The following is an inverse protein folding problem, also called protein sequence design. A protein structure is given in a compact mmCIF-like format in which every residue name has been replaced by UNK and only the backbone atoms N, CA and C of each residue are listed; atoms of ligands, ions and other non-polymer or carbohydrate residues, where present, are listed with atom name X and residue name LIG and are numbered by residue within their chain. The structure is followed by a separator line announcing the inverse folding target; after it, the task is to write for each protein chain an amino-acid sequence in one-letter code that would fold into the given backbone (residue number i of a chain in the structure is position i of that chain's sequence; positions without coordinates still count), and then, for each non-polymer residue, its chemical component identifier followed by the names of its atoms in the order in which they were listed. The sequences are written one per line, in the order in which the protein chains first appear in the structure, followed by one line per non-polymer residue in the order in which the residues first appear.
data_IF_654009749662
#
_entry.id   IF_654009749662
#
_cell.length_a   1.000
_cell.length_b   1.000
_cell.length_c   1.000
_cell.angle_alpha   90.00
_cell.angle_beta   90.00
_cell.angle_gamma   90.00
#
_symmetry.space_group_name_H-M   'P 1'
#
loop_
_entity.id
_entity.type
_entity.pdbx_description
1 polymer ?
#
# COMPACT_ATOMS: atom_id res chain seq x y z
N UNK A 1 -13.21 44.73 6.76
CA UNK A 1 -12.25 43.93 6.82
C UNK A 1 -11.64 42.79 7.89
N UNK A 2 -10.68 44.04 8.89
CA UNK A 2 -10.19 43.48 10.09
C UNK A 2 -11.12 42.35 10.52
N UNK A 3 -11.91 42.53 11.28
CA UNK A 3 -12.66 41.58 11.91
C UNK A 3 -13.52 39.90 11.37
N UNK A 4 -13.56 40.41 9.78
CA UNK A 4 -13.48 38.99 9.04
C UNK A 4 -12.39 38.06 8.99
N UNK A 5 -10.97 38.86 9.15
CA UNK A 5 -9.97 38.34 9.05
C UNK A 5 -9.43 37.63 10.30
N UNK A 6 -9.56 38.50 11.28
CA UNK A 6 -9.85 37.89 12.57
C UNK A 6 -10.94 36.62 12.93
N UNK A 7 -12.05 36.56 12.57
CA UNK A 7 -13.02 35.55 12.85
C UNK A 7 -12.59 34.17 11.82
N UNK A 8 -11.53 34.37 10.55
CA UNK A 8 -10.75 33.21 9.78
C UNK A 8 -9.78 32.39 10.29
N UNK A 9 -9.01 33.88 10.78
CA UNK A 9 -7.13 33.68 11.83
C UNK A 9 -8.25 32.38 13.60
N UNK A 10 -9.38 32.77 14.13
CA UNK A 10 -9.89 32.56 15.08
C UNK A 10 -10.25 31.16 14.59
N UNK A 11 -11.19 30.75 13.21
CA UNK A 11 -11.63 29.83 12.97
C UNK A 11 -10.54 28.89 12.50
N UNK A 12 -9.60 28.92 12.03
CA UNK A 12 -7.97 28.51 11.60
C UNK A 12 -7.79 27.63 12.62
N UNK A 13 -7.11 28.88 14.41
CA UNK A 13 -7.01 28.17 15.03
C UNK A 13 -7.63 27.20 15.84
N UNK A 14 -8.83 27.34 16.08
CA UNK A 14 -9.91 26.10 16.30
C UNK A 14 -9.48 25.12 15.96
N UNK A 15 -9.38 25.04 14.56
CA UNK A 15 -9.82 23.63 13.59
C UNK A 15 -8.04 23.05 14.01
N UNK A 16 -7.08 23.77 14.05
CA UNK A 16 -5.90 23.12 14.41
C UNK A 16 -5.46 22.65 15.63
N UNK A 17 -6.10 23.27 16.60
CA UNK A 17 -6.04 22.45 18.18
C UNK A 17 -6.64 21.25 18.30
N UNK A 18 -8.05 21.31 17.63
CA UNK A 18 -8.48 19.78 17.29
C UNK A 18 -7.68 18.30 16.70
N UNK A 19 -6.98 18.81 15.66
CA UNK A 19 -6.13 18.35 14.95
C UNK A 19 -4.93 17.32 15.65
N UNK A 20 -4.49 18.36 17.11
CA UNK A 20 -3.39 17.85 17.55
C UNK A 20 -3.63 16.11 18.75
N UNK A 21 -4.93 16.18 18.54
CA UNK A 21 -4.62 14.83 19.50
C UNK A 21 -6.07 13.26 18.78
N UNK A 22 -6.25 14.26 17.44
CA UNK A 22 -6.46 13.44 17.02
C UNK A 22 -6.34 12.26 16.32
N UNK A 23 -7.11 11.18 16.09
CA UNK A 23 -6.66 9.76 15.58
C UNK A 23 -5.66 10.09 14.08
N UNK A 24 -4.47 9.56 14.00
CA UNK A 24 -3.99 9.77 13.00
C UNK A 24 -3.35 8.72 11.74
N UNK A 25 -3.44 8.87 10.50
CA UNK A 25 -3.14 7.58 9.24
C UNK A 25 -2.54 6.78 10.10
N UNK A 26 -1.02 7.16 10.53
CA UNK A 26 -0.03 5.89 10.94
C UNK A 26 -0.51 5.03 12.32
N UNK A 27 -1.65 5.44 13.14
CA UNK A 27 -2.32 4.55 13.94
C UNK A 27 -3.52 3.54 13.76
N UNK A 28 -3.86 3.49 12.29
CA UNK A 28 -4.42 2.24 12.66
C UNK A 28 -3.66 1.23 11.65
N UNK A 29 -4.59 -0.17 11.47
CA UNK A 29 -3.51 -1.28 11.06
C UNK A 29 -4.63 -1.95 10.14
N UNK A 30 -4.34 -2.05 9.07
CA UNK A 30 -4.99 -2.39 7.47
C UNK A 30 -4.50 -3.88 7.13
N UNK A 31 -5.45 -4.54 6.66
CA UNK A 31 -4.58 -6.03 5.42
C UNK A 31 -4.40 -5.71 4.12
N UNK A 32 -3.34 -6.11 3.74
CA UNK A 32 -2.96 -5.50 2.22
C UNK A 32 -2.86 -7.26 2.19
N UNK A 33 -2.72 -7.24 0.30
CA UNK A 33 -2.58 -8.00 -0.64
C UNK A 33 -1.55 -8.00 -1.42
N UNK A 34 -0.67 -9.42 -1.05
CA UNK A 34 0.80 -9.61 -2.07
C UNK A 34 0.14 -9.70 -3.69
N UNK A 35 0.82 -9.38 -4.50
CA UNK A 35 0.60 -9.53 -6.28
C UNK A 35 -1.34 -9.31 -6.62
N UNK A 36 -2.22 -8.29 -5.68
CA UNK A 36 -3.46 -8.08 -5.17
C UNK A 36 -4.16 -8.49 -6.69
N UNK A 37 -3.50 -8.58 -8.06
CA UNK A 37 -4.01 -8.29 -9.51
C UNK A 37 -4.08 -9.87 -10.21
N UNK A 38 -3.42 -10.85 -9.28
CA UNK A 38 -2.94 -11.99 -9.84
C UNK A 38 -4.36 -13.20 -9.77
N UNK A 39 -3.64 -13.76 -11.34
CA UNK A 39 -4.72 -15.11 -11.22
C UNK A 39 -3.90 -16.00 -11.39
N UNK A 40 -4.30 -17.56 -11.39
CA UNK A 40 -3.29 -18.23 -11.57
C UNK A 40 -3.48 -18.85 -12.67
N UNK A 41 -1.97 -19.02 -13.04
CA UNK A 41 -1.57 -19.05 -15.00
C UNK A 41 -2.32 -20.71 -15.30
N UNK A 42 -2.52 -21.11 -16.61
CA UNK A 42 -2.74 -22.83 -17.09
C UNK A 42 -2.10 -23.68 -16.07
N UNK A 43 -2.85 -24.83 -15.86
CA UNK A 43 -2.39 -25.73 -15.10
C UNK A 43 -1.28 -26.14 -16.12
N UNK A 44 -0.91 -26.55 -17.68
CA UNK A 44 0.35 -27.38 -18.33
C UNK A 44 1.51 -26.40 -18.09
N UNK A 45 1.48 -24.62 -17.55
CA UNK A 45 2.04 -23.48 -17.08
C UNK A 45 2.96 -24.55 -16.02
N UNK A 46 2.09 -24.80 -15.03
CA UNK A 46 2.70 -25.19 -13.33
C UNK A 46 3.06 -26.30 -13.58
N UNK A 47 1.98 -27.35 -14.03
CA UNK A 47 2.96 -28.64 -14.28
C UNK A 47 4.06 -28.74 -15.12
N UNK A 48 4.38 -27.67 -16.05
CA UNK A 48 5.47 -28.07 -16.48
C UNK A 48 6.88 -27.09 -15.81
N UNK A 49 6.29 -26.26 -15.84
CA UNK A 49 7.46 -25.42 -14.88
C UNK A 49 8.26 -25.38 -13.51
N UNK A 50 6.74 -26.34 -12.95
CA UNK A 50 6.96 -27.11 -11.54
C UNK A 50 8.38 -28.38 -11.06
N UNK A 51 8.54 -28.66 -12.71
CA UNK A 51 9.27 -29.64 -13.08
C UNK A 51 10.80 -28.90 -12.52
N UNK A 52 11.15 -28.11 -13.39
CA UNK A 52 12.00 -27.51 -13.47
C UNK A 52 12.37 -26.24 -12.10
N UNK A 53 11.64 -25.92 -11.59
CA UNK A 53 11.65 -25.23 -10.12
C UNK A 53 10.25 -25.20 -9.48
N UNK A 54 10.42 -26.06 -8.60
CA UNK A 54 9.32 -25.94 -7.52
C UNK A 54 8.49 -25.08 -6.99
N UNK A 55 9.02 -24.01 -6.84
CA UNK A 55 8.46 -22.56 -6.40
C UNK A 55 7.41 -22.52 -7.61
N UNK A 56 7.35 -22.73 -8.40
CA UNK A 56 6.40 -22.20 -9.34
C UNK A 56 4.57 -22.57 -9.05
N UNK A 57 4.60 -23.36 -7.84
CA UNK A 57 3.47 -24.16 -7.14
C UNK A 57 3.05 -22.63 -6.71
N UNK A 58 3.84 -22.13 -5.99
CA UNK A 58 3.51 -20.60 -5.50
C UNK A 58 2.60 -19.63 -6.49
N UNK A 59 2.83 -19.91 -7.57
CA UNK A 59 1.69 -19.14 -8.31
C UNK A 59 0.51 -20.00 -8.18
N UNK A 60 -0.07 -20.99 -8.04
CA UNK A 60 -1.36 -21.52 -8.26
C UNK A 60 -2.22 -20.85 -7.18
N UNK A 61 -2.50 -20.01 -7.17
CA UNK A 61 -3.66 -18.99 -7.00
C UNK A 61 -4.07 -17.79 -8.13
N UNK A 62 -5.56 -17.77 -7.08
CA UNK A 62 -6.14 -15.80 -7.50
C UNK A 62 -6.71 -15.19 -6.66
N UNK A 63 -6.81 -14.08 -6.85
CA UNK A 63 -7.20 -12.73 -6.30
C UNK A 63 -8.72 -12.59 -6.70
N UNK A 64 -9.72 -11.82 -6.21
CA UNK A 64 -10.88 -11.43 -6.97
C UNK A 64 -10.41 -10.56 -7.48
N UNK A 65 -10.95 -9.38 -8.11
CA UNK A 65 -10.77 -8.29 -8.68
C UNK A 65 -10.84 -7.16 -7.44
N UNK A 66 -9.96 -6.17 -7.73
CA UNK A 66 -9.79 -5.32 -6.49
C UNK A 66 -10.41 -4.24 -5.98
N UNK A 67 -12.15 -4.22 -6.68
CA UNK A 67 -13.06 -3.52 -6.37
C UNK A 67 -13.65 -4.69 -5.27
N UNK A 68 -13.80 -5.84 -5.40
CA UNK A 68 -14.34 -6.98 -4.79
C UNK A 68 -13.61 -7.17 -3.44
N UNK A 69 -12.05 -7.12 -3.13
CA UNK A 69 -11.42 -7.27 -2.60
C UNK A 69 -11.14 -5.81 -1.54
N UNK A 70 -11.53 -4.32 -1.87
CA UNK A 70 -11.94 -3.54 -1.40
C UNK A 70 -13.61 -3.91 -0.35
N UNK A 71 -14.41 -4.74 -0.87
CA UNK A 71 -15.43 -5.09 -0.57
C UNK A 71 -15.43 -6.22 0.68
N UNK A 72 -14.10 -6.63 0.53
CA UNK A 72 -13.79 -7.59 1.74
C UNK A 72 -12.97 -7.42 2.63
N UNK A 73 -12.89 -5.64 2.73
CA UNK A 73 -12.33 -4.66 3.85
C UNK A 73 -10.32 -4.91 3.40
N UNK A 74 -10.31 -4.92 2.13
CA UNK A 74 -8.76 -5.22 2.13
C UNK A 74 -8.47 -3.49 1.62
N UNK A 75 -7.38 -2.78 2.24
CA UNK A 75 -7.20 -0.94 2.48
C UNK A 75 -5.54 -1.45 1.79
N UNK A 76 -4.92 -2.29 1.07
CA UNK A 76 -3.52 -1.98 1.23
C UNK A 76 -3.32 -3.09 -0.57
N UNK A 77 -2.95 -3.01 -1.50
CA UNK A 77 -2.59 -3.46 -3.10
C UNK A 77 -0.85 -3.51 -3.21
N UNK A 78 -0.70 -4.21 -3.84
CA UNK A 78 0.08 -4.24 -4.42
C UNK A 78 0.35 -4.80 -5.81
N UNK A 79 0.85 -4.35 -6.95
CA UNK A 79 1.04 -4.10 -8.10
C UNK A 79 1.81 -3.82 -8.86
N UNK A 80 2.51 -5.25 -9.49
CA UNK A 80 3.87 -5.52 -10.31
C UNK A 80 3.52 -4.92 -11.44
N UNK A 81 4.22 -4.33 -12.01
CA UNK A 81 4.13 -3.08 -12.97
C UNK A 81 5.59 -3.45 -14.17
N UNK A 82 4.95 -4.00 -15.29
CA UNK A 82 6.45 -4.02 -16.51
C UNK A 82 6.24 -2.91 -17.42
N UNK A 83 7.57 -2.00 -17.15
CA UNK A 83 7.38 -0.73 -18.29
C UNK A 83 7.64 -0.84 -19.32
N UNK A 84 7.10 -0.76 -20.15
CA UNK A 84 7.18 -0.88 -21.78
C UNK A 84 6.99 0.31 -22.48
N UNK A 85 7.60 0.70 -23.86
CA UNK A 85 7.16 1.85 -24.52
C UNK A 85 5.92 2.45 -24.76
N UNK A 86 5.27 1.10 -24.63
CA UNK A 86 3.51 0.94 -24.98
C UNK A 86 2.80 1.37 -24.00
N UNK A 87 3.06 1.75 -22.62
CA UNK A 87 2.41 1.18 -21.63
C UNK A 87 2.84 0.57 -20.27
N UNK A 88 2.31 0.31 -19.29
CA UNK A 88 2.54 -0.61 -17.92
C UNK A 88 1.53 -1.27 -18.10
N UNK A 89 2.26 -2.72 -18.23
CA UNK A 89 1.00 -3.66 -17.90
C UNK A 89 1.24 -4.49 -16.37
N UNK A 90 0.62 -4.79 -16.21
CA UNK A 90 0.12 -5.51 -14.58
C UNK A 90 0.26 -6.95 -14.50
N UNK A 91 1.28 -7.92 -14.31
CA UNK A 91 1.34 -9.49 -14.47
C UNK A 91 2.43 -9.59 -13.50
N UNK A 92 2.79 -11.27 -13.61
CA UNK A 92 3.75 -11.27 -12.56
C UNK A 92 5.21 -11.66 -12.91
N UNK A 93 4.79 -12.68 -14.09
CA UNK A 93 6.17 -13.16 -14.59
C UNK A 93 5.48 -13.26 -16.06
N UNK A 94 5.84 -12.25 -17.45
CA UNK A 94 5.44 -11.98 -18.88
C UNK A 94 5.70 -13.70 -19.35
N UNK A 95 4.47 -13.86 -20.15
CA UNK A 95 4.47 -15.44 -21.12
C UNK A 95 4.21 -16.59 -20.16
N UNK A 96 4.35 -16.20 -18.94
CA UNK A 96 4.20 -18.16 -18.26
C UNK A 96 3.16 -17.49 -17.29
N UNK A 97 3.04 -16.26 -16.02
CA UNK A 97 2.54 -15.97 -15.20
C UNK A 97 1.62 -14.41 -15.68
N UNK A 98 1.38 -14.42 -16.46
CA UNK A 98 0.47 -13.36 -16.81
C UNK A 98 -0.70 -12.58 -16.73
N UNK A 99 -1.81 -13.62 -16.41
CA UNK A 99 -3.00 -13.30 -16.24
C UNK A 99 -3.31 -12.22 -15.26
N UNK A 100 -4.06 -11.40 -14.74
CA UNK A 100 -4.28 -10.22 -14.68
C UNK A 100 -5.67 -9.74 -14.34
N UNK A 101 -6.46 -9.43 -13.26
CA UNK A 101 -7.96 -9.20 -12.66
C UNK A 101 -7.84 -7.36 -13.50
N UNK A 102 -6.60 -6.56 -13.80
CA UNK A 102 -6.66 -5.48 -14.37
C UNK A 102 -5.24 -5.32 -15.57
N UNK A 103 -5.44 -5.62 -16.52
CA UNK A 103 -3.60 -5.87 -17.35
C UNK A 103 -3.01 -4.57 -17.39
N UNK A 104 -3.26 -3.88 -17.27
CA UNK A 104 -3.21 -2.20 -17.90
C UNK A 104 -3.44 -1.45 -16.36
N UNK A 105 -2.23 -0.87 -15.94
CA UNK A 105 -1.81 -0.25 -14.98
C UNK A 105 -3.21 1.08 -14.31
N UNK A 106 -3.49 1.93 -15.70
CA UNK A 106 -4.45 2.74 -15.91
C UNK A 106 -5.76 1.71 -15.42
N UNK A 107 -6.27 0.89 -15.91
CA UNK A 107 -7.40 -0.14 -15.91
C UNK A 107 -7.41 -0.61 -14.31
N UNK A 108 -5.96 -0.92 -13.33
CA UNK A 108 -6.02 -1.16 -12.39
C UNK A 108 -6.57 0.21 -11.33
N UNK A 109 -6.12 1.23 -11.79
CA UNK A 109 -6.30 2.54 -11.06
C UNK A 109 -7.21 2.70 -11.20
N UNK A 110 -8.28 2.42 -12.67
CA UNK A 110 -9.58 3.40 -12.14
C UNK A 110 -10.97 2.13 -11.53
N UNK A 111 -10.39 0.59 -11.88
CA UNK A 111 -11.27 -0.13 -10.81
C UNK A 111 -11.32 0.50 -9.77
N UNK A 112 -9.86 0.80 -8.84
CA UNK A 112 -10.16 1.31 -7.84
C UNK A 112 -10.70 2.57 -7.16
N UNK A 113 -10.78 3.48 -8.55
CA UNK A 113 -11.19 4.71 -8.25
C UNK A 113 -12.96 5.08 -8.11
N UNK A 114 -12.97 4.21 -9.64
CA UNK A 114 -14.65 3.91 -9.32
C UNK A 114 -15.23 3.17 -8.16
N UNK A 115 -14.50 2.20 -7.43
CA UNK A 115 -15.37 2.08 -6.06
C UNK A 115 -15.04 3.28 -5.13
N UNK A 116 -14.20 3.93 -5.21
CA UNK A 116 -13.95 5.10 -4.08
C UNK A 116 -15.43 6.19 -4.70
N UNK A 117 -15.77 6.14 -5.55
CA UNK A 117 -16.75 7.34 -5.99
C UNK A 117 -18.35 6.57 -5.14
N UNK A 118 -18.11 5.68 -5.17
CA UNK A 118 -19.45 5.15 -4.56
C UNK A 118 -19.06 4.80 -2.60
N UNK A 119 -17.81 4.97 -2.16
CA UNK A 119 -17.58 5.10 -0.85
C UNK A 119 -16.71 6.04 0.05
N UNK A 120 -16.89 7.55 -0.51
CA UNK A 120 -15.89 8.17 -0.60
C UNK A 120 -15.63 8.81 0.72
N UNK A 121 -16.12 8.09 1.86
CA UNK A 121 -15.28 8.49 3.21
C UNK A 121 -14.67 6.77 3.41
N UNK A 122 -14.44 5.84 2.62
CA UNK A 122 -13.25 4.73 3.27
C UNK A 122 -12.53 5.20 3.71
N UNK A 123 -11.65 4.16 4.41
CA UNK A 123 -10.51 4.04 4.69
C UNK A 123 -8.97 4.30 3.59
N UNK A 124 -8.19 5.29 4.44
CA UNK A 124 -6.94 5.02 3.48
C UNK A 124 -6.51 4.01 2.84
N UNK A 125 -6.98 4.07 1.27
CA UNK A 125 -6.38 2.65 0.76
C UNK A 125 -4.72 2.91 0.26
N UNK A 126 -3.88 2.18 0.21
CA UNK A 126 -2.45 1.88 -0.01
C UNK A 126 -2.43 1.35 -1.32
N UNK A 127 -1.59 1.80 -2.12
CA UNK A 127 -1.01 1.04 -3.31
C UNK A 127 0.31 0.87 -3.70
N UNK A 128 1.19 -0.23 -3.44
CA UNK A 128 2.69 -0.87 -3.40
C UNK A 128 3.12 -0.71 -4.93
N UNK A 129 3.92 -0.16 -5.70
CA UNK A 129 3.66 0.06 -7.08
C UNK A 129 5.28 -0.90 -7.03
N UNK A 130 5.35 -1.88 -7.67
CA UNK A 130 6.79 -2.69 -8.06
C UNK A 130 7.01 -2.81 -9.29
N UNK A 131 8.66 -2.47 -9.15
CA UNK A 131 8.45 -2.49 -11.18
C UNK A 131 9.74 -3.80 -11.19
N UNK A 132 9.09 -4.52 -12.32
CA UNK A 132 9.57 -5.89 -12.94
C UNK A 132 10.39 -5.65 -14.28
N UNK A 133 11.31 -5.04 -14.50
CA UNK A 133 12.19 -4.38 -15.36
C UNK A 133 12.68 -5.96 -15.33
N UNK A 134 13.56 -6.60 -15.02
CA UNK A 134 14.35 -7.94 -15.25
C UNK A 134 13.58 -8.90 -16.37
N UNK A 135 12.05 -8.97 -15.30
CA UNK A 135 11.28 -10.35 -16.04
C UNK A 135 10.63 -9.28 -17.24
N UNK A 136 10.15 -8.28 -17.79
CA UNK A 136 9.63 -7.77 -18.66
C UNK A 136 10.36 -8.24 -19.97
N UNK A 137 12.06 -8.29 -20.17
CA UNK A 137 12.72 -8.53 -21.15
C UNK A 137 12.04 -9.82 -21.21
N UNK A 138 11.71 -10.76 -20.89
CA UNK A 138 11.04 -11.81 -21.36
C UNK A 138 9.95 -11.87 -22.46
N UNK A 139 9.36 -10.49 -22.24
CA UNK A 139 8.07 -10.50 -23.32
C UNK A 139 9.02 -10.11 -25.17
N UNK A 140 9.74 -9.85 -25.25
CA UNK A 140 10.94 -9.16 -26.39
C UNK A 140 10.12 -7.85 -26.78
N UNK A 141 9.39 -7.35 -25.68
CA UNK A 141 9.07 -6.06 -26.20
C UNK A 141 9.73 -5.07 -25.92
N UNK A 142 9.63 -3.73 -26.60
CA UNK A 142 10.68 -2.36 -26.28
C UNK A 142 10.62 -1.83 -24.67
N UNK A 143 11.67 -1.93 -24.10
CA UNK A 143 11.22 -1.35 -22.40
C UNK A 143 11.67 -0.36 -22.30
N UNK A 144 10.66 0.72 -21.84
CA UNK A 144 11.25 1.68 -21.39
C UNK A 144 12.19 1.56 -20.04
N UNK A 145 13.71 1.74 -19.93
CA UNK A 145 14.91 1.44 -19.28
C UNK A 145 15.31 2.63 -18.32
N UNK A 146 14.71 4.34 -18.61
CA UNK A 146 14.82 5.14 -18.12
C UNK A 146 14.16 5.67 -16.56
N UNK A 147 15.25 5.42 -15.64
CA UNK A 147 13.91 5.63 -14.05
C UNK A 147 13.43 6.79 -13.84
N UNK A 148 13.80 7.91 -14.97
CA UNK A 148 13.33 9.30 -14.46
C UNK A 148 12.40 8.98 -15.16
N UNK A 149 11.98 8.76 -16.76
CA UNK A 149 10.67 8.74 -17.27
C UNK A 149 10.15 7.48 -16.67
N UNK A 150 10.82 6.36 -15.95
CA UNK A 150 9.49 5.52 -16.00
C UNK A 150 8.61 5.99 -14.75
N UNK A 151 9.31 6.84 -13.64
CA UNK A 151 8.71 7.47 -12.31
C UNK A 151 8.01 8.59 -12.72
N UNK A 152 8.12 9.44 -13.71
CA UNK A 152 7.38 10.74 -14.10
C UNK A 152 6.22 9.54 -15.20
N UNK A 153 6.34 8.86 -15.64
CA UNK A 153 4.81 8.49 -16.45
C UNK A 153 3.74 7.40 -14.92
N UNK A 154 4.59 6.97 -14.21
CA UNK A 154 3.89 6.96 -12.89
C UNK A 154 3.09 7.90 -12.68
N UNK A 155 3.56 8.80 -12.43
CA UNK A 155 3.11 9.83 -11.28
C UNK A 155 1.99 10.73 -12.27
N UNK A 156 2.24 10.55 -13.74
CA UNK A 156 1.52 11.19 -14.48
C UNK A 156 0.06 10.29 -15.04
N UNK A 157 0.67 8.86 -14.81
CA UNK A 157 -0.70 8.10 -15.23
C UNK A 157 -1.88 8.22 -13.72
N UNK A 158 -1.47 8.33 -12.71
CA UNK A 158 -1.93 8.34 -11.25
C UNK A 158 -2.60 9.95 -11.68
N UNK A 159 -1.87 10.96 -11.88
CA UNK A 159 -2.83 12.01 -11.97
C UNK A 159 -3.88 11.79 -12.92
N UNK A 160 -3.53 11.38 -14.04
CA UNK A 160 -4.61 11.25 -14.97
C UNK A 160 -5.96 10.73 -14.39
N UNK A 161 -5.80 9.63 -13.29
CA UNK A 161 -6.92 9.06 -12.82
C UNK A 161 -7.84 9.35 -11.14
N UNK A 162 -6.68 9.71 -10.23
CA UNK A 162 -7.09 10.23 -9.28
C UNK A 162 -6.76 12.22 -9.40
N UNK A 163 -8.07 13.04 -8.73
CA UNK A 163 -7.77 13.95 -8.49
C UNK A 163 -6.82 14.43 -7.12
N UNK A 164 -6.25 15.40 -6.94
CA UNK A 164 -5.47 15.92 -6.01
C UNK A 164 -5.82 15.67 -5.02
N UNK A 165 -7.66 16.09 -4.13
CA UNK A 165 -7.86 15.98 -3.36
C UNK A 165 -8.56 14.14 -3.20
N UNK A 166 -8.17 13.27 -3.77
CA UNK A 166 -8.34 11.90 -3.63
C UNK A 166 -7.02 11.39 -3.20
N UNK A 167 -5.94 11.85 -3.14
CA UNK A 167 -4.40 11.69 -3.21
C UNK A 167 -3.75 11.93 -1.38
N UNK A 168 -3.14 11.55 -1.05
CA UNK A 168 -2.34 11.13 0.11
C UNK A 168 -0.52 11.40 -0.31
N UNK A 169 0.09 12.48 -0.61
CA UNK A 169 1.35 12.79 -1.49
C UNK A 169 1.99 13.21 -0.46
N UNK A 170 3.26 12.60 -0.45
CA UNK A 170 4.75 13.04 -0.12
C UNK A 170 4.72 14.76 0.51
N UNK A 171 4.41 15.44 -0.45
CA UNK A 171 4.45 17.16 -0.81
C UNK A 171 2.90 17.18 0.35
N UNK A 172 2.05 17.01 0.14
CA UNK A 172 0.74 17.67 1.13
C UNK A 172 1.15 17.17 2.20
N UNK A 173 1.65 15.99 2.78
CA UNK A 173 2.21 15.39 3.86
C UNK A 173 3.27 16.42 4.43
N UNK A 174 4.23 16.82 3.78
CA UNK A 174 5.55 17.45 4.40
C UNK A 174 4.80 19.14 4.69
N UNK A 175 4.07 19.61 3.84
CA UNK A 175 3.61 20.91 3.63
C UNK A 175 4.75 21.89 3.66
N UNK A 176 4.94 22.71 4.57
CA UNK A 176 5.72 24.00 4.78
C UNK A 176 7.05 23.25 5.58
N UNK A 177 7.26 22.02 5.57
CA UNK A 177 8.14 21.88 6.25
C UNK A 177 9.49 21.70 5.60
N UNK A 178 11.17 21.63 6.35
CA UNK A 178 12.34 21.82 5.42
C UNK A 178 11.95 20.26 4.79
N UNK A 179 11.51 19.08 5.69
CA UNK A 179 11.91 18.12 4.56
C UNK A 179 10.35 17.08 5.76
N UNK A 180 9.68 15.72 4.48
CA UNK A 180 8.83 15.18 4.83
C UNK A 180 9.45 14.43 6.05
N UNK A 181 10.59 13.71 6.41
CA UNK A 181 11.27 13.39 7.67
C UNK A 181 11.17 14.28 8.79
N UNK A 182 11.76 15.60 8.63
CA UNK A 182 11.18 15.94 9.94
C UNK A 182 9.88 16.57 10.19
N UNK A 183 9.05 16.78 9.18
CA UNK A 183 7.47 16.98 9.32
C UNK A 183 7.00 15.32 10.26
N UNK A 184 7.04 15.00 9.82
CA UNK A 184 6.86 13.42 10.39
C UNK A 184 7.32 13.36 11.91
N UNK A 185 8.67 13.31 12.09
CA UNK A 185 9.43 13.62 13.66
C UNK A 185 8.33 14.53 14.27
N UNK A 186 8.09 15.80 13.95
CA UNK A 186 7.42 16.41 14.98
C UNK A 186 6.61 16.62 14.88
N UNK A 187 5.26 16.21 14.16
CA UNK A 187 4.47 16.82 13.92
C UNK A 187 3.64 15.19 13.29
N UNK A 188 3.90 14.09 12.95
CA UNK A 188 3.02 12.55 12.87
C UNK A 188 2.61 13.29 11.37
N UNK A 189 2.03 11.70 11.07
CA UNK A 189 1.15 11.68 10.32
C UNK A 189 -0.51 12.62 9.79
N UNK A 190 -0.76 12.98 9.54
CA UNK A 190 -2.02 13.67 9.53
C UNK A 190 -3.27 13.24 9.90
N UNK A 191 -3.88 13.65 10.68
CA UNK A 191 -5.23 12.81 11.20
C UNK A 191 -5.85 12.29 9.82
N UNK A 192 -5.99 11.24 10.50
CA UNK A 192 -7.19 9.51 10.08
C UNK A 192 -8.58 10.81 9.04
N UNK A 193 -8.94 11.53 9.70
CA UNK A 193 -10.09 12.33 9.43
C UNK A 193 -9.62 12.92 7.86
N UNK A 194 -8.81 13.39 7.46
CA UNK A 194 -8.36 14.33 6.63
C UNK A 194 -8.09 13.07 5.08
N UNK A 195 -7.43 11.79 6.30
CA UNK A 195 -7.48 10.80 4.46
C UNK A 195 -8.47 9.78 4.29
N UNK A 196 -9.62 10.08 4.64
CA UNK A 196 -10.72 9.18 4.69
C UNK A 196 -10.83 9.42 2.86
N UNK A 197 -10.91 8.65 2.34
CA UNK A 197 -11.50 8.79 0.77
C UNK A 197 -10.42 8.56 -0.06
N UNK A 198 -9.02 8.58 0.12
CA UNK A 198 -7.54 8.99 -0.72
C UNK A 198 -6.48 7.60 -0.84
N UNK A 199 -6.02 7.75 -1.28
CA UNK A 199 -4.94 6.89 -1.81
C UNK A 199 -3.66 7.33 -1.23
N UNK A 200 -2.74 6.47 -0.95
CA UNK A 200 -1.46 6.71 -1.01
C UNK A 200 -0.60 6.09 -1.97
N UNK A 201 0.45 6.18 -2.85
CA UNK A 201 0.79 5.24 -3.68
C UNK A 201 2.38 5.33 -3.05
N UNK A 202 3.07 4.00 -3.27
CA UNK A 202 4.34 3.91 -2.47
C UNK A 202 5.06 2.94 -3.53
N UNK A 203 6.10 3.83 -4.09
CA UNK A 203 7.07 2.70 -5.26
C UNK A 203 8.14 1.94 -4.47
N UNK A 204 7.64 0.26 -4.43
CA UNK A 204 8.29 -0.51 -3.78
C UNK A 204 9.49 -0.84 -4.56
N UNK A 205 10.57 0.05 -4.50
CA UNK A 205 12.22 -0.01 -4.96
C UNK A 205 12.64 0.53 -3.61
N UNK A 206 14.14 -0.13 -4.09
CA UNK A 206 14.91 0.37 -2.87
C UNK A 206 16.45 0.99 -3.93
N UNK A 207 16.74 1.01 -4.41
CA UNK A 207 17.40 1.13 -5.81
C UNK A 207 17.50 2.57 -6.47
N UNK A 208 17.69 2.67 -8.08
CA UNK A 208 17.94 3.66 -8.94
C UNK A 208 16.33 3.93 -9.05
N UNK A 209 14.94 3.67 -9.29
CA UNK A 209 14.12 4.23 -9.15
C UNK A 209 14.10 4.74 -7.96
N UNK A 210 13.84 4.68 -6.44
CA UNK A 210 14.06 5.09 -5.53
C UNK A 210 14.50 6.38 -5.65
N UNK A 211 16.20 6.08 -5.78
CA UNK A 211 16.53 8.20 -6.29
C UNK A 211 16.08 8.57 -7.26
N UNK A 212 15.79 7.94 -8.38
CA UNK A 212 15.06 8.95 -9.46
C UNK A 212 13.96 9.56 -8.58
N UNK A 213 12.86 9.33 -8.49
CA UNK A 213 11.70 9.36 -7.55
C UNK A 213 12.17 10.68 -6.39
N UNK A 214 13.25 10.26 -6.00
CA UNK A 214 13.58 11.36 -5.17
C UNK A 214 14.26 12.36 -5.26
N UNK A 215 15.02 12.32 -6.41
CA UNK A 215 14.98 13.83 -7.35
C UNK A 215 13.99 14.50 -8.05
N UNK A 216 12.91 13.71 -8.30
CA UNK A 216 12.09 14.52 -9.46
C UNK A 216 11.07 15.96 -8.82
N UNK A 217 12.06 16.20 -7.78
CA UNK A 217 11.17 17.74 -7.58
C UNK A 217 10.50 18.20 -6.79
N UNK A 218 9.48 18.77 -6.21
CA UNK A 218 8.46 19.33 -5.67
C UNK A 218 7.46 18.98 -6.01
N UNK A 219 6.25 18.58 -5.01
CA UNK A 219 4.78 17.45 -6.07
C UNK A 219 4.75 16.22 -6.32
N UNK A 220 5.46 15.67 -5.37
CA UNK A 220 5.96 14.00 -5.93
C UNK A 220 4.20 13.37 -5.38
N UNK A 221 3.94 12.30 -5.91
CA UNK A 221 2.59 11.64 -5.58
C UNK A 221 3.31 10.26 -4.82
N UNK A 222 4.46 9.43 -5.29
CA UNK A 222 4.99 8.65 -4.57
C UNK A 222 5.63 8.94 -3.36
N UNK A 223 5.74 7.97 -2.23
CA UNK A 223 5.96 7.42 -1.28
C UNK A 223 7.30 6.65 -1.74
N UNK A 224 8.50 6.96 -0.89
CA UNK A 224 9.71 5.82 -1.20
C UNK A 224 9.28 4.71 -0.02
N UNK A 225 10.43 3.65 -0.35
CA UNK A 225 10.65 2.48 0.46
C UNK A 225 12.31 2.97 0.63
N UNK A 226 11.99 3.67 1.93
CA UNK A 226 12.97 4.28 2.70
C UNK A 226 13.54 4.15 3.77
N UNK A 227 14.62 4.25 4.33
CA UNK A 227 14.62 4.24 5.87
C UNK A 227 15.04 5.89 6.60
N UNK A 228 14.51 5.78 7.99
CA UNK A 228 14.07 7.27 8.55
C UNK A 228 15.22 7.91 8.57
N UNK A 229 16.94 7.68 8.00
CA UNK A 229 17.76 8.56 7.88
C UNK A 229 17.89 9.47 6.77
N UNK A 230 17.08 9.25 5.70
CA UNK A 230 16.37 10.00 4.62
C UNK A 230 15.58 11.27 4.54
N UNK A 231 15.74 11.83 4.36
CA UNK A 231 14.07 13.54 4.01
C UNK A 231 13.76 12.92 3.53
N UNK A 232 13.27 11.68 3.00
CA UNK A 232 12.28 11.60 1.89
C UNK A 232 11.51 10.19 2.94
N UNK A 233 12.43 9.85 3.74
CA UNK A 233 11.98 8.17 5.12
C UNK A 233 10.35 8.67 5.44
N UNK A 234 9.46 8.00 5.28
CA UNK A 234 7.84 7.91 5.56
C UNK A 234 7.28 6.63 5.82
N UNK A 235 7.19 5.49 4.47
CA UNK A 235 7.23 4.46 4.41
C UNK A 235 8.37 3.60 4.46
N UNK A 236 8.18 1.87 4.91
CA UNK A 236 9.16 1.40 4.62
C UNK A 236 8.97 -0.09 4.77
N UNK A 237 9.46 -0.84 3.66
CA UNK A 237 9.10 -2.09 3.48
C UNK A 237 9.51 -3.51 4.65
N UNK A 238 9.15 -4.38 5.10
CA UNK A 238 10.28 -5.36 6.44
C UNK A 238 9.13 -6.45 6.39
N UNK A 239 9.86 -7.23 5.20
CA UNK A 239 8.78 -8.44 5.01
C UNK A 239 8.67 -9.72 6.48
N UNK A 240 9.62 -9.71 6.96
CA UNK A 240 9.98 -10.39 8.72
C UNK A 240 9.41 -9.70 9.31
N UNK A 241 8.30 -10.31 9.94
CA UNK A 241 7.70 -9.49 10.75
C UNK A 241 8.07 -10.02 12.68
N UNK A 242 8.93 -11.21 12.30
CA UNK A 242 10.07 -10.80 14.04
C UNK A 242 11.08 -9.71 13.77
N UNK A 243 11.22 -9.35 12.92
CA UNK A 243 12.28 -8.04 12.57
C UNK A 243 12.52 -7.17 13.84
N UNK A 244 13.46 -6.94 15.16
CA UNK A 244 13.36 -6.16 15.87
C UNK A 244 13.59 -4.41 16.04
N UNK A 245 14.02 -4.34 14.76
CA UNK A 245 13.60 -2.96 13.90
C UNK A 245 13.12 -2.28 13.84
N UNK A 246 11.63 -3.41 14.20
CA UNK A 246 9.89 -2.67 13.59
C UNK A 246 9.62 -1.66 15.09
N UNK A 247 10.06 -2.26 15.94
CA UNK A 247 9.74 -0.65 17.12
C UNK A 247 10.33 0.21 16.82
N UNK A 248 11.87 0.06 16.64
CA UNK A 248 11.86 1.80 16.57
C UNK A 248 11.95 2.03 15.00
N UNK A 249 11.90 1.83 14.27
CA UNK A 249 10.87 2.52 12.92
C UNK A 249 9.51 3.15 13.51
N UNK A 250 8.52 2.01 13.93
CA UNK A 250 6.98 2.78 14.69
C UNK A 250 7.22 3.77 15.51
N UNK A 251 8.31 4.19 16.75
CA UNK A 251 8.67 5.39 17.39
C UNK A 251 9.08 6.13 16.33
N UNK A 252 9.52 6.00 15.39
CA UNK A 252 9.81 7.08 14.28
C UNK A 252 8.85 7.64 13.83
N UNK A 253 7.76 7.53 13.57
CA UNK A 253 6.38 7.81 12.74
C UNK A 253 6.36 7.11 11.41
N UNK A 254 7.23 5.91 11.02
CA UNK A 254 7.16 5.10 9.62
C UNK A 254 6.00 4.61 9.66
N UNK A 255 5.22 4.33 8.36
CA UNK A 255 4.36 3.01 8.41
C UNK A 255 5.60 2.07 7.56
N UNK A 256 5.05 1.27 8.53
CA UNK A 256 5.51 -0.54 7.86
C UNK A 256 4.57 -1.07 7.76
N UNK A 257 5.28 -1.91 6.32
CA UNK A 257 4.77 -3.30 5.73
C UNK A 257 4.98 -4.58 5.95
N UNK A 258 4.53 -5.23 6.38
CA UNK A 258 4.93 -6.68 6.99
C UNK A 258 4.27 -7.62 6.00
N UNK A 259 4.79 -8.90 6.11
CA UNK A 259 3.89 -10.09 5.34
C UNK A 259 3.69 -11.31 6.59
N UNK A 260 2.46 -11.29 6.42
CA UNK A 260 1.80 -12.51 7.36
C UNK A 260 2.19 -14.27 7.12
N UNK A 261 2.49 -14.63 5.56
CA UNK A 261 2.40 -15.41 5.32
C UNK A 261 3.32 -15.52 4.06
N UNK A 262 4.24 -16.52 3.70
CA UNK A 262 5.10 -16.40 2.54
C UNK A 262 5.04 -17.86 1.90
N UNK A 263 4.97 -18.02 0.07
CA UNK A 263 5.10 -19.04 -0.50
C UNK A 263 4.34 -19.92 -0.84
N UNK A 264 2.98 -19.53 -0.15
CA UNK A 264 1.58 -20.49 -0.14
C UNK A 264 1.66 -21.11 1.01
N UNK A 265 2.64 -21.55 1.61
CA UNK A 265 2.77 -22.88 2.59
C UNK A 265 2.13 -22.59 3.89
N UNK A 266 0.79 -22.59 4.44
CA UNK A 266 0.02 -22.17 5.70
C UNK A 266 -0.22 -23.58 6.14
N UNK A 267 0.57 -24.84 5.97
CA UNK A 267 0.19 -25.82 6.58
C UNK A 267 0.53 -26.30 7.77
N UNK A 268 1.77 -25.04 7.97
CA UNK A 268 2.63 -25.20 9.22
C UNK A 268 2.42 -24.83 10.61
N UNK A 269 2.41 -25.36 11.71
CA UNK A 269 2.30 -24.73 13.06
C UNK A 269 2.74 -23.46 13.09
N UNK A 270 4.32 -22.96 12.29
CA UNK A 270 4.64 -21.79 12.17
C UNK A 270 4.15 -20.37 11.44
N UNK A 271 3.10 -21.22 10.77
CA UNK A 271 2.87 -20.25 9.88
C UNK A 271 1.39 -19.38 10.71
N UNK A 272 0.77 -20.31 11.94
CA UNK A 272 0.02 -19.50 12.27
C UNK A 272 0.26 -18.58 13.24
N UNK A 273 1.85 -18.45 14.09
CA UNK A 273 2.61 -18.35 14.78
C UNK A 273 3.50 -16.67 14.14
N UNK A 274 3.53 -17.26 13.08
CA UNK A 274 4.22 -15.72 12.13
C UNK A 274 2.74 -14.83 11.93
N UNK A 275 1.64 -15.19 11.18
CA UNK A 275 0.21 -14.71 11.27
C UNK A 275 -0.13 -13.86 12.25
N UNK A 276 -0.11 -14.35 13.78
CA UNK A 276 0.00 -13.86 15.03
C UNK A 276 0.47 -12.52 15.56
N UNK A 277 1.55 -13.12 14.56
CA UNK A 277 3.20 -11.93 15.02
C UNK A 277 3.28 -10.66 14.05
N UNK A 278 2.90 -11.01 12.94
CA UNK A 278 2.60 -9.99 12.13
C UNK A 278 1.27 -8.80 12.57
N UNK A 279 0.18 -9.19 12.65
CA UNK A 279 -0.39 -8.65 13.26
C UNK A 279 -0.46 -8.17 14.38
N UNK A 280 0.71 -8.53 15.54
CA UNK A 280 1.07 -7.86 16.67
C UNK A 280 1.94 -7.09 16.90
N UNK A 281 2.85 -7.22 15.83
CA UNK A 281 4.33 -6.57 15.85
C UNK A 281 4.20 -4.78 15.14
N UNK A 282 2.36 -4.32 15.43
CA UNK A 282 2.61 -3.12 15.50
C UNK A 282 2.75 -2.00 13.89
N UNK A 283 3.07 -3.13 12.94
CA UNK A 283 3.06 -2.37 11.18
C UNK A 283 1.62 -2.46 11.16
N UNK A 284 1.82 -1.38 10.14
CA UNK A 284 0.54 -0.47 9.95
C UNK A 284 0.01 -1.25 8.41
N UNK A 285 0.53 -1.83 7.86
CA UNK A 285 0.08 -2.64 6.54
C UNK A 285 0.31 -4.21 6.81
N UNK A 286 -0.45 -5.23 7.12
CA UNK A 286 0.05 -6.44 7.11
C UNK A 286 -0.72 -7.17 5.49
N UNK A 287 0.34 -7.57 4.68
CA UNK A 287 -0.06 -8.22 3.69
C UNK A 287 0.16 -9.82 3.53
N UNK A 288 -0.88 -10.31 3.08
CA UNK A 288 -0.93 -11.13 2.56
C UNK A 288 -1.33 -12.10 1.50
N UNK A 289 -1.29 -13.81 1.02
CA UNK A 289 -1.94 -14.11 0.11
C UNK A 289 -3.07 -14.80 0.32
N UNK A 290 -3.74 -14.77 1.42
CA UNK A 290 -5.06 -15.14 2.14
C UNK A 290 -5.94 -14.41 2.68
N UNK A 291 -6.23 -13.41 1.67
CA UNK A 291 -7.19 -12.39 2.85
C UNK A 291 -8.34 -12.73 3.11
N UNK A 292 -9.26 -11.93 3.51
CA UNK A 292 -10.99 -12.32 4.19
C UNK A 292 -11.68 -12.39 2.56
N UNK A 293 -12.28 -13.35 2.49
CA UNK A 293 -12.92 -13.76 1.56
C UNK A 293 -12.23 -14.86 0.37
N UNK A 294 -10.73 -15.15 0.62
CA UNK A 294 -9.83 -15.63 0.18
C UNK A 294 -9.08 -16.68 1.37
N UNK A 295 -9.20 -17.75 2.14
CA UNK A 295 -9.24 -18.06 2.78
C UNK A 295 -8.74 -19.81 2.39
N UNK A 296 -7.30 -20.19 2.59
CA UNK A 296 -6.81 -21.55 2.22
C UNK A 296 -8.23 -22.50 2.09
N UNK A 297 -8.31 -23.23 1.62
CA UNK A 297 -9.28 -24.19 1.82
C UNK A 297 -8.69 -25.30 1.79
N UNK A 298 -7.96 -25.68 2.27
CA UNK A 298 -7.39 -26.97 3.16
C UNK A 298 -7.17 -26.88 4.93
N UNK A 299 -6.59 -26.00 4.54
CA UNK A 299 -5.95 -25.29 6.46
C UNK A 299 -7.46 -24.56 6.79
N UNK A 300 -8.07 -23.66 6.25
CA UNK A 300 -8.60 -22.51 6.77
C UNK A 300 -7.98 -21.54 6.82
N UNK A 301 -6.67 -21.23 6.46
CA UNK A 301 -5.63 -20.41 6.69
C UNK A 301 -6.77 -19.04 6.17
N UNK A 302 -6.74 -17.75 7.47
CA UNK A 302 -6.94 -16.40 6.69
C UNK A 302 -6.27 -15.47 7.62
N UNK A 303 -5.99 -14.31 6.46
CA UNK A 303 -5.66 -13.04 7.55
C UNK A 303 -7.04 -12.08 7.71
N UNK A 304 -7.03 -11.96 8.69
CA UNK A 304 -8.51 -10.71 9.57
C UNK A 304 -8.03 -10.44 10.07
N UNK A 305 -8.86 -9.08 10.84
CA UNK A 305 -8.83 -8.01 11.77
C UNK A 305 -9.46 -8.39 12.66
N UNK A 306 -10.68 -9.11 12.13
CA UNK A 306 -12.01 -9.93 13.01
C UNK A 306 -13.20 -9.08 11.84
N UNK A 307 -14.14 -10.00 12.38
CA UNK A 307 -15.46 -9.62 11.58
C UNK A 307 -15.42 -8.45 10.69
N UNK A 308 -15.42 -8.64 9.25
CA UNK A 308 -15.88 -7.67 8.67
C UNK A 308 -15.26 -6.37 8.73
N UNK A 309 -14.07 -5.84 9.78
CA UNK A 309 -13.71 -4.68 9.66
C UNK A 309 -12.12 -4.27 8.70
N UNK A 310 -12.11 -3.39 8.07
CA UNK A 310 -11.41 -2.89 7.12
C UNK A 310 -9.89 -2.40 7.57
N UNK A 311 -10.58 -2.02 8.84
CA UNK A 311 -9.39 -1.57 9.85
C UNK A 311 -8.96 -1.71 11.16
N UNK A 312 -8.24 -1.64 11.83
CA UNK A 312 -8.44 -1.55 13.25
C UNK A 312 -7.66 -0.33 14.04
N UNK A 313 -7.90 0.01 15.67
CA UNK A 313 -6.33 0.56 16.24
C UNK A 313 -5.18 -0.20 16.25
N UNK A 314 -4.34 0.61 15.53
CA UNK A 314 -3.06 -0.47 15.29
C UNK A 314 -2.25 -0.71 17.11
N UNK A 315 -2.16 -2.33 17.36
CA UNK A 315 -2.42 -2.89 18.48
C UNK A 315 -0.79 -2.05 18.95
N UNK A 316 0.05 -0.94 18.70
CA UNK A 316 1.25 -0.39 19.36
C UNK A 316 1.13 0.79 18.93
N UNK A 317 1.11 1.50 17.95
CA UNK A 317 0.83 2.75 17.72
C UNK A 317 -0.48 3.43 17.75
N UNK A 318 -1.99 2.69 18.23
CA UNK A 318 -3.18 3.23 18.15
C UNK A 318 -3.26 2.95 19.87
N UNK A 319 -4.53 3.69 19.85
CA UNK A 319 -5.26 3.64 21.11
C UNK A 319 -6.84 3.32 21.31
N UNK A 320 -7.32 3.99 22.45
CA UNK A 320 -9.11 3.91 22.34
C UNK A 320 -9.45 4.89 21.44
N UNK A 321 -8.70 5.93 20.91
CA UNK A 321 -9.44 7.22 21.10
C UNK A 321 -9.44 7.13 18.81
N UNK A 322 -8.92 6.21 18.73
CA UNK A 322 -8.83 5.71 17.48
C UNK A 322 -9.33 4.58 16.85
N UNK A 323 -9.90 3.56 17.76
CA UNK A 323 -10.96 2.70 17.92
C UNK A 323 -11.90 3.16 17.71
N UNK A 324 -12.41 4.55 18.81
CA UNK A 324 -13.72 4.89 18.97
C UNK A 324 -13.78 5.48 17.44
N UNK A 325 -13.20 6.54 17.06
CA UNK A 325 -13.01 6.94 15.36
C UNK A 325 -13.47 6.12 14.15
N UNK A 326 -12.49 4.75 14.46
CA UNK A 326 -13.21 4.00 13.52
C UNK A 326 -14.60 3.12 13.72
N UNK A 327 -14.98 3.40 14.98
CA UNK A 327 -16.74 2.98 14.96
C UNK A 327 -17.53 3.40 14.20
N UNK A 328 -17.04 4.73 14.31
CA UNK A 328 -18.28 5.91 13.76
C UNK A 328 -17.86 5.50 11.87
N UNK A 329 -16.88 5.37 11.59
CA UNK A 329 -16.74 5.03 9.69
C UNK A 329 -16.66 3.60 9.69
N UNK A 330 -16.46 2.44 10.03
CA UNK A 330 -16.38 1.30 9.73
C UNK A 330 -18.44 1.15 10.10
N UNK A 331 -18.92 0.20 9.25
CA UNK A 331 -20.22 -0.12 9.18
C UNK A 331 -20.14 -1.41 10.58
#
# INVERSE_FOLDING_TARGET
MSSILLCLAVLLSLNQRDDFHAPRMNQIQVIGTHNSYHLEPPSLVLDTLSTLDPRVKEWAYSHDSLDAQLEQGVRSFELDIHPYVSGFKVRHVPLVDDNSTCPEFMECLSTLYLWSLEHNEHVPVTILVEIKQAEALLAAEPLCNDPVQIVQRIEDEIRTIFPSDKLVTPSWVQGNAVSLRKKLELEGWPPLKHCLGKFAFILHDRGNLRDACASAGQNKVLFVNASPARSDGAFIVVDDPYNPEISALLKQNMIVRVRADSGLNVDRPDSIKRKEQALACGAQIVSTDFPPGKADPATGYCLSLGESTSARSNPVTGDFSVKAFLQTIIP
#
